data_IF_167756915138
#
_entry.id   IF_167756915138
#
_cell.length_a   1.000
_cell.length_b   1.000
_cell.length_c   1.000
_cell.angle_alpha   90.00
_cell.angle_beta   90.00
_cell.angle_gamma   90.00
#
_symmetry.space_group_name_H-M   'P 1'
#
loop_
_entity.id
_entity.type
_entity.pdbx_description
1 polymer ?
#
# COMPACT_ATOMS: atom_id res chain seq x y z
N UNK A 1 2.43 -10.53 -0.01
CA UNK A 1 1.42 -10.59 0.80
C UNK A 1 0.09 -10.70 -0.28
N UNK A 2 0.06 -10.71 -1.07
CA UNK A 2 -0.34 -10.34 -2.35
C UNK A 2 -1.85 -12.16 -2.44
N UNK A 3 -1.26 -13.21 -2.02
CA UNK A 3 -1.73 -14.61 -1.97
C UNK A 3 -2.67 -14.34 -0.74
N UNK A 4 -2.47 -14.06 0.33
CA UNK A 4 -3.21 -13.44 1.28
C UNK A 4 -4.15 -12.65 1.25
N UNK A 5 -3.88 -11.36 0.45
CA UNK A 5 -4.59 -10.20 0.26
C UNK A 5 -6.60 -11.13 -0.30
N UNK A 6 -5.62 -11.78 -1.70
CA UNK A 6 -7.12 -12.65 -2.43
C UNK A 6 -7.92 -13.54 -1.18
N UNK A 7 -7.08 -13.82 -0.15
CA UNK A 7 -8.16 -14.51 0.76
C UNK A 7 -8.83 -13.92 1.31
N UNK A 8 -8.66 -12.38 1.87
CA UNK A 8 -9.49 -11.95 2.88
C UNK A 8 -10.35 -10.86 2.37
N UNK A 9 -9.91 -10.22 0.98
CA UNK A 9 -10.84 -9.83 0.14
C UNK A 9 -12.34 -10.06 -0.35
N UNK A 10 -13.12 -9.32 -0.04
CA UNK A 10 -14.55 -10.53 -0.73
C UNK A 10 -14.43 -10.73 -1.93
N UNK A 11 -15.03 -11.96 -1.97
CA UNK A 11 -15.28 -12.84 -3.31
C UNK A 11 -15.61 -12.11 -4.42
N UNK A 12 -16.70 -11.46 -3.93
CA UNK A 12 -17.08 -10.38 -6.05
C UNK A 12 -15.63 -9.80 -6.33
N UNK A 13 -14.67 -9.37 -5.49
CA UNK A 13 -13.26 -8.68 -5.70
C UNK A 13 -12.53 -9.83 -7.00
N UNK A 14 -12.23 -10.00 -8.15
CA UNK A 14 -11.47 -10.47 -9.12
C UNK A 14 -10.53 -10.00 -9.72
N UNK A 15 -10.52 -8.60 -9.64
CA UNK A 15 -9.31 -7.62 -10.66
C UNK A 15 -9.29 -6.26 -9.85
N UNK A 16 -7.95 -5.96 -9.65
CA UNK A 16 -7.52 -4.63 -8.66
C UNK A 16 -6.19 -3.91 -9.37
N UNK A 17 -5.59 -3.00 -8.92
CA UNK A 17 -4.85 -2.59 -9.45
C UNK A 17 -3.96 -2.75 -7.71
N UNK A 18 -2.47 -3.41 -8.10
CA UNK A 18 -1.44 -3.21 -7.04
C UNK A 18 -0.64 -2.77 -7.04
N UNK A 19 -0.61 -1.84 -6.35
CA UNK A 19 0.70 -0.54 -6.43
C UNK A 19 1.85 -0.79 -5.73
N UNK A 20 2.94 -1.30 -6.20
CA UNK A 20 3.96 -1.34 -5.47
C UNK A 20 4.90 -0.43 -5.02
N UNK A 21 4.92 0.45 -5.50
CA UNK A 21 6.03 1.88 -5.56
C UNK A 21 5.38 3.19 -5.58
N UNK A 22 5.33 4.12 -4.96
CA UNK A 22 5.40 5.17 -5.01
C UNK A 22 6.09 5.97 -4.14
N UNK A 23 6.72 6.62 -5.21
CA UNK A 23 8.03 7.51 -4.77
C UNK A 23 7.99 9.19 -5.21
N UNK A 24 8.59 9.90 -4.62
CA UNK A 24 8.35 11.44 -5.24
C UNK A 24 10.01 12.00 -4.05
N UNK A 25 10.98 11.97 -5.26
CA UNK A 25 12.25 12.88 -5.23
C UNK A 25 11.89 14.26 -3.99
N UNK A 26 12.88 14.16 -2.78
CA UNK A 26 12.96 15.31 -1.57
C UNK A 26 12.81 16.54 -2.19
N UNK A 27 13.30 16.84 -3.37
CA UNK A 27 13.33 18.50 -3.81
C UNK A 27 11.74 18.65 -4.77
N UNK A 28 10.78 17.93 -4.58
CA UNK A 28 9.37 17.77 -5.22
C UNK A 28 8.42 17.41 -3.74
N UNK A 29 8.61 16.81 -2.67
CA UNK A 29 8.16 16.58 -1.52
C UNK A 29 7.09 17.83 -1.06
N UNK A 30 5.99 17.52 -0.78
CA UNK A 30 5.32 18.86 0.22
C UNK A 30 4.47 19.74 -0.87
N UNK A 31 4.46 19.40 -2.39
CA UNK A 31 3.55 19.93 -3.38
C UNK A 31 2.13 19.21 -3.72
N UNK A 32 1.85 17.74 -2.79
CA UNK A 32 0.69 17.13 -2.95
C UNK A 32 1.00 15.77 -4.21
N UNK A 33 2.42 15.79 -4.17
CA UNK A 33 2.60 14.83 -5.23
C UNK A 33 2.07 13.78 -5.22
N UNK A 34 2.59 13.25 -3.84
CA UNK A 34 2.35 11.35 -3.43
C UNK A 34 0.99 11.56 -3.31
N UNK A 35 -0.39 12.51 -2.87
CA UNK A 35 -1.46 12.48 -3.28
C UNK A 35 -2.12 11.82 -4.24
N UNK A 36 -1.70 13.02 -5.50
CA UNK A 36 -1.94 12.70 -6.69
C UNK A 36 -1.82 11.38 -7.29
N UNK A 37 -0.28 10.63 -7.32
CA UNK A 37 -0.33 9.72 -7.74
C UNK A 37 -1.02 8.31 -7.15
N UNK A 38 -1.39 8.82 -5.69
CA UNK A 38 -2.16 7.79 -5.46
C UNK A 38 -3.68 7.44 -5.96
N UNK A 39 -4.32 8.13 -6.56
CA UNK A 39 -5.46 8.46 -7.22
C UNK A 39 -4.92 8.45 -8.95
N UNK A 40 -3.75 8.85 -9.95
CA UNK A 40 -3.34 8.57 -10.87
C UNK A 40 -3.68 7.34 -11.62
N UNK A 41 -4.16 7.09 -13.03
CA UNK A 41 -4.78 6.45 -13.75
C UNK A 41 -5.83 5.54 -12.88
N UNK A 42 -6.59 5.98 -12.01
CA UNK A 42 -8.05 6.02 -11.11
C UNK A 42 -8.67 6.65 -12.13
N UNK A 43 -9.24 6.78 -13.40
CA UNK A 43 -10.56 7.30 -14.22
C UNK A 43 -11.25 6.51 -14.25
N UNK A 44 -12.85 6.85 -14.44
CA UNK A 44 -13.56 6.40 -15.10
C UNK A 44 -13.46 5.54 -16.03
N UNK A 45 -12.90 6.16 -16.70
CA UNK A 45 -12.87 5.55 -18.27
C UNK A 45 -12.02 4.28 -18.03
N UNK A 46 -10.56 3.98 -17.06
CA UNK A 46 -9.98 3.07 -17.05
C UNK A 46 -10.29 2.36 -16.05
N UNK A 47 -11.63 2.18 -14.90
CA UNK A 47 -11.62 1.39 -13.94
C UNK A 47 -12.83 0.94 -14.71
N UNK A 48 -13.81 1.06 -15.77
CA UNK A 48 -15.16 0.54 -16.57
C UNK A 48 -14.23 0.21 -18.25
N UNK A 49 -13.27 0.03 -18.77
CA UNK A 49 -13.09 -0.41 -19.58
C UNK A 49 -11.52 -1.84 -19.25
N UNK A 50 -10.68 -1.55 -17.61
CA UNK A 50 -10.07 -2.32 -17.56
C UNK A 50 -11.06 -3.46 -15.88
N UNK A 51 -12.43 -2.80 -16.08
CA UNK A 51 -13.29 -3.81 -15.05
C UNK A 51 -12.23 -3.63 -13.61
N UNK A 52 -11.52 -2.63 -13.41
CA UNK A 52 -10.82 -2.68 -11.90
C UNK A 52 -11.99 -2.46 -10.72
N UNK A 53 -12.14 -3.02 -9.78
CA UNK A 53 -12.97 -2.95 -8.55
C UNK A 53 -12.48 -2.48 -7.40
N UNK A 54 -11.08 -2.16 -7.38
CA UNK A 54 -10.28 -1.46 -6.26
C UNK A 54 -8.69 -1.39 -6.50
N UNK A 55 -8.14 -0.95 -5.74
CA UNK A 55 -6.72 -0.41 -5.56
C UNK A 55 -6.25 -0.87 -4.62
N UNK A 56 -5.18 -1.97 -4.29
CA UNK A 56 -4.36 -2.30 -3.35
C UNK A 56 -3.05 -1.56 -2.92
N UNK A 57 -2.32 -1.62 -2.15
CA UNK A 57 -0.86 -1.18 -2.22
C UNK A 57 -0.17 -0.94 -0.85
N UNK A 58 0.83 -1.86 -0.80
CA UNK A 58 2.02 -2.04 0.37
C UNK A 58 2.63 -0.76 0.61
N UNK A 59 3.03 -0.90 2.04
CA UNK A 59 3.21 0.40 2.13
C UNK A 59 4.01 0.55 3.24
N UNK A 60 5.51 0.61 3.12
CA UNK A 60 6.75 0.09 3.97
C UNK A 60 7.71 1.54 4.84
N UNK A 61 6.82 2.70 4.80
CA UNK A 61 7.11 3.59 5.20
C UNK A 61 6.04 4.65 5.77
N UNK A 62 5.98 4.85 6.52
CA UNK A 62 5.50 5.85 7.84
C UNK A 62 4.19 7.27 6.94
N UNK A 63 5.42 7.70 6.01
CA UNK A 63 4.80 8.61 5.25
C UNK A 63 4.02 7.92 4.21
N UNK A 64 4.09 6.95 3.76
CA UNK A 64 3.13 6.43 2.48
C UNK A 64 1.90 5.68 3.53
N UNK A 65 1.77 5.12 4.79
CA UNK A 65 0.69 4.81 5.82
C UNK A 65 0.26 5.35 5.99
N UNK A 66 0.34 6.78 6.28
CA UNK A 66 -0.58 8.03 6.94
C UNK A 66 -1.10 8.37 5.19
N UNK A 67 -0.12 8.64 4.27
CA UNK A 67 -0.90 8.87 2.92
C UNK A 67 -2.35 8.21 2.57
N UNK A 68 -2.07 6.77 3.08
CA UNK A 68 -2.88 5.99 2.54
C UNK A 68 -4.02 6.44 3.45
N UNK A 69 -3.71 6.11 4.80
CA UNK A 69 -5.22 5.96 5.73
C UNK A 69 -5.76 7.67 5.68
N UNK A 70 -5.33 8.74 5.34
CA UNK A 70 -5.97 10.12 5.30
C UNK A 70 -6.27 9.89 3.76
N UNK A 71 -5.73 9.32 2.71
CA UNK A 71 -6.92 8.84 1.20
C UNK A 71 -8.41 7.56 1.68
N UNK A 72 -7.99 7.51 2.68
CA UNK A 72 -9.35 6.36 2.75
C UNK A 72 -9.24 5.27 2.51
N UNK A 73 -8.14 4.36 2.04
CA UNK A 73 -7.82 2.74 2.41
C UNK A 73 -7.76 2.40 3.62
N UNK A 74 -8.23 1.44 3.52
CA UNK A 74 -8.33 0.31 4.87
C UNK A 74 -7.35 -0.62 5.06
N UNK A 75 -6.89 -0.92 6.08
CA UNK A 75 -5.70 -1.99 6.30
C UNK A 75 -6.36 -3.15 6.35
N UNK A 76 -5.72 -4.06 5.76
CA UNK A 76 -6.55 -5.54 5.58
C UNK A 76 -5.09 -6.40 5.90
N UNK A 77 -3.90 -6.44 5.89
CA UNK A 77 -2.95 -7.44 6.33
C UNK A 77 -1.67 -5.91 7.00
N UNK A 78 -1.31 -6.87 7.95
CA UNK A 78 0.27 -6.26 8.15
C UNK A 78 1.13 -7.15 8.96
N UNK A 79 2.39 -7.17 8.98
CA UNK A 79 3.42 -8.23 9.06
C UNK A 79 4.48 -6.87 9.84
N UNK A 80 4.60 -7.42 11.13
CA UNK A 80 5.65 -6.25 11.87
C UNK A 80 6.93 -6.62 11.31
N UNK A 81 7.87 -5.63 11.81
CA UNK A 81 9.44 -6.05 11.01
C UNK A 81 9.97 -6.90 12.54
N UNK A 82 9.14 -6.55 13.99
CA UNK A 82 9.78 -7.71 14.87
C UNK A 82 9.74 -9.40 14.59
N UNK A 83 8.87 -9.58 13.86
CA UNK A 83 8.75 -10.75 13.31
C UNK A 83 9.60 -11.31 12.38
N UNK A 84 10.20 -10.53 11.75
CA UNK A 84 11.77 -11.42 10.58
C UNK A 84 12.88 -11.04 11.53
N UNK A 85 12.84 -12.55 11.95
CA UNK A 85 14.47 -12.72 12.63
C UNK A 85 15.53 -13.19 11.96
N UNK A 86 17.08 -13.38 11.47
CA UNK A 86 18.18 -13.93 11.52
C UNK A 86 17.77 -15.62 11.81
N UNK A 87 18.78 -15.86 11.35
CA UNK A 87 19.45 -17.59 12.04
C UNK A 87 19.62 -17.61 13.71
N UNK A 88 20.20 -16.21 14.14
CA UNK A 88 20.03 -16.39 15.51
C UNK A 88 18.80 -15.37 16.35
N UNK A 89 18.16 -15.17 15.75
CA UNK A 89 17.28 -14.90 16.67
C UNK A 89 16.94 -13.17 16.68
N UNK A 90 17.89 -12.87 15.81
CA UNK A 90 18.24 -11.01 15.41
C UNK A 90 17.38 -11.09 14.69
N UNK A 91 15.96 -9.35 14.41
CA UNK A 91 15.93 -8.89 14.04
C UNK A 91 16.40 -8.47 12.90
N UNK A 92 15.74 -8.57 11.56
CA UNK A 92 16.43 -8.35 10.32
C UNK A 92 16.23 -6.48 9.66
N UNK A 93 14.94 -5.93 10.11
CA UNK A 93 14.89 -4.78 9.41
C UNK A 93 14.74 -3.77 10.52
N UNK A 94 15.63 -2.40 10.10
CA UNK A 94 16.01 -1.32 11.14
C UNK A 94 15.80 -0.18 10.09
N UNK A 95 14.10 0.09 10.40
CA UNK A 95 13.44 1.77 9.55
C UNK A 95 14.33 2.80 9.98
N UNK A 96 14.98 3.90 9.26
CA UNK A 96 15.46 5.06 9.88
C UNK A 96 14.38 6.32 9.95
N UNK A 97 12.87 6.17 9.53
CA UNK A 97 11.86 6.85 9.55
C UNK A 97 10.48 6.20 10.97
N UNK A 98 11.04 5.19 11.44
CA UNK A 98 10.64 4.78 12.18
C UNK A 98 9.45 3.53 12.12
N UNK A 99 9.43 3.34 11.09
CA UNK A 99 8.53 2.07 10.10
C UNK A 99 8.83 0.83 11.35
N UNK A 100 7.25 0.42 11.56
CA UNK A 100 7.76 -0.98 12.51
C UNK A 100 7.37 -2.30 11.67
N UNK A 101 6.55 -1.88 11.23
CA UNK A 101 5.94 -3.12 10.25
C UNK A 101 5.49 -2.79 8.59
N UNK A 102 5.21 -3.45 7.99
CA UNK A 102 4.25 -3.36 6.24
C UNK A 102 2.84 -3.78 6.59
N UNK A 103 2.25 -2.45 6.08
CA UNK A 103 0.72 -2.29 5.91
C UNK A 103 0.62 -2.91 4.42
N UNK A 104 -0.80 -3.85 4.00
CA UNK A 104 -1.45 -3.97 2.80
C UNK A 104 -3.04 -3.16 2.70
N UNK A 105 -2.45 -1.55 2.19
CA UNK A 105 -3.88 -1.00 2.29
C UNK A 105 -4.78 -1.09 1.28
N UNK A 106 -6.22 -1.37 1.27
CA UNK A 106 -6.93 -1.51 0.51
C UNK A 106 -8.46 -0.63 0.18
N UNK A 107 -8.59 -0.11 -1.01
CA UNK A 107 -9.81 0.79 -0.90
C UNK A 107 -10.83 0.17 -2.41
N UNK A 108 -11.93 -0.05 -2.09
CA UNK A 108 -12.56 -0.42 -3.27
C UNK A 108 -13.08 0.85 -4.06
N UNK A 109 -13.39 0.73 -4.79
CA UNK A 109 -13.80 1.45 -5.98
C UNK A 109 -15.24 1.41 -6.45
#
# INVERSE_FOLDING_TARGET
>A
MQAEFWKTVDATINRIIWREVTSVADKHMRKGIAKFLAAYLLTAENINNLKIQGIASEATSLANQRLLSAAGYQKLLERKHSDYLDKNGKRIFFCDDGTDRIIVFFKKL
#
